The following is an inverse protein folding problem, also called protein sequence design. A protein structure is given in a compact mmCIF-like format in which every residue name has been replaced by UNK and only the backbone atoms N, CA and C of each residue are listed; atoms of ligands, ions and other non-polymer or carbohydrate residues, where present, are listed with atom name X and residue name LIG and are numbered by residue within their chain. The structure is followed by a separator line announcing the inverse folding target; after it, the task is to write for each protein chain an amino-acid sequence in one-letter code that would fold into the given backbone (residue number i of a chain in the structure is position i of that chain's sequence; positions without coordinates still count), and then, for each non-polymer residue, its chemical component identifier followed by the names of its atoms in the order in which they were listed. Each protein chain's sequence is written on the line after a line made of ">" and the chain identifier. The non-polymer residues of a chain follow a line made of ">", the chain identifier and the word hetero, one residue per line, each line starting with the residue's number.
data_IF_753832290795
#
_entry.id   IF_753832290795
#
_cell.length_a   1.000
_cell.length_b   1.000
_cell.length_c   1.000
_cell.angle_alpha   90.00
_cell.angle_beta   90.00
_cell.angle_gamma   90.00
#
_symmetry.space_group_name_H-M   'P 1'
#
loop_
_entity.id
_entity.type
_entity.pdbx_description
1 polymer ?
#
# COMPACT_ATOMS: atom_id res chain seq x y z
N UNK A 1 26.92 -56.69 22.48
CA UNK A 1 26.64 -55.32 22.25
C UNK A 1 25.63 -54.85 20.98
N UNK A 2 24.57 -55.11 21.30
CA UNK A 2 23.49 -54.74 20.59
C UNK A 2 22.62 -53.40 20.65
N UNK A 3 22.92 -52.30 19.72
CA UNK A 3 22.62 -51.23 19.70
C UNK A 3 21.55 -51.28 19.05
N UNK A 4 20.44 -50.71 20.07
CA UNK A 4 18.57 -50.65 19.60
C UNK A 4 18.57 -49.31 18.98
N UNK A 5 18.24 -49.40 17.66
CA UNK A 5 18.08 -48.12 17.15
C UNK A 5 16.00 -48.41 17.32
N UNK A 6 16.41 -47.70 18.46
CA UNK A 6 14.89 -47.22 18.31
C UNK A 6 14.43 -46.14 17.41
N UNK A 7 14.19 -46.74 16.32
CA UNK A 7 13.10 -45.77 15.32
C UNK A 7 12.18 -45.56 16.13
N UNK A 8 12.31 -43.97 16.50
CA UNK A 8 10.97 -43.27 17.03
C UNK A 8 9.66 -43.06 16.28
N UNK A 9 9.21 -43.64 15.63
CA UNK A 9 7.55 -43.55 15.19
C UNK A 9 6.85 -43.07 15.59
N UNK A 10 6.92 -41.91 15.55
CA UNK A 10 5.80 -40.74 15.99
C UNK A 10 4.48 -41.49 15.90
N UNK A 11 3.49 -41.25 16.15
CA UNK A 11 2.22 -41.10 15.54
C UNK A 11 1.83 -40.06 14.45
N UNK A 12 2.56 -39.05 14.61
CA UNK A 12 2.44 -37.99 13.45
C UNK A 12 3.17 -38.48 12.49
N UNK A 13 4.07 -39.01 12.16
CA UNK A 13 4.70 -39.97 10.96
C UNK A 13 4.04 -40.87 10.46
N UNK A 14 3.64 -41.69 11.31
CA UNK A 14 2.09 -42.24 10.67
C UNK A 14 0.90 -41.66 9.78
N UNK A 15 0.53 -40.67 10.58
CA UNK A 15 -0.61 -39.35 10.13
C UNK A 15 -0.14 -38.82 9.01
N UNK A 16 1.03 -38.56 8.51
CA UNK A 16 1.71 -37.69 7.25
C UNK A 16 1.74 -38.93 6.49
N UNK A 17 2.36 -40.03 6.68
CA UNK A 17 2.21 -41.23 5.30
C UNK A 17 0.89 -41.39 4.56
N UNK A 18 0.01 -41.54 5.41
CA UNK A 18 -1.25 -41.27 5.15
C UNK A 18 -2.23 -40.55 4.29
N UNK A 19 -1.78 -39.18 5.30
CA UNK A 19 -2.28 -37.73 4.96
C UNK A 19 -1.73 -37.53 2.89
N UNK A 20 -0.26 -38.08 2.66
CA UNK A 20 0.75 -38.20 1.20
C UNK A 20 -0.15 -38.56 0.42
N UNK A 21 -1.01 -39.73 0.49
CA UNK A 21 -1.88 -40.10 -0.52
C UNK A 21 -2.99 -39.45 -0.50
N UNK A 22 -3.33 -38.39 0.08
CA UNK A 22 -4.64 -37.84 0.13
C UNK A 22 -4.33 -36.18 0.58
N UNK A 23 -3.01 -35.42 -0.52
CA UNK A 23 -2.58 -34.63 -0.16
C UNK A 23 -3.45 -33.46 -0.64
N UNK A 24 -4.36 -33.53 -1.64
CA UNK A 24 -5.71 -32.77 -1.83
C UNK A 24 -5.94 -32.38 -0.76
N UNK A 25 -6.64 -33.49 0.22
CA UNK A 25 -7.44 -32.83 1.36
C UNK A 25 -6.41 -31.92 2.71
N UNK A 26 -5.29 -31.99 2.54
CA UNK A 26 -4.32 -31.07 3.42
C UNK A 26 -4.13 -30.20 2.77
N UNK A 27 -4.14 -29.64 1.96
CA UNK A 27 -4.22 -28.23 0.66
C UNK A 27 -5.47 -27.61 1.25
N UNK A 28 -6.76 -28.52 0.78
CA UNK A 28 -7.52 -27.90 0.86
C UNK A 28 -8.12 -27.39 2.65
N UNK A 29 -7.82 -28.25 3.36
CA UNK A 29 -7.58 -27.59 4.82
C UNK A 29 -7.16 -26.41 5.05
N UNK A 30 -6.21 -26.25 4.65
CA UNK A 30 -5.33 -25.37 4.88
C UNK A 30 -5.90 -23.91 4.10
N UNK A 31 -6.40 -24.05 3.07
CA UNK A 31 -7.16 -23.12 1.93
C UNK A 31 -8.27 -22.74 3.08
N UNK A 32 -9.31 -23.95 3.47
CA UNK A 32 -10.33 -23.52 4.18
C UNK A 32 -10.17 -22.58 5.52
N UNK A 33 -9.31 -22.97 5.85
CA UNK A 33 -8.51 -22.52 7.42
C UNK A 33 -7.99 -20.91 7.49
N UNK A 34 -7.39 -20.44 6.44
CA UNK A 34 -7.16 -19.40 5.80
C UNK A 34 -8.19 -18.45 5.28
N UNK A 35 -9.23 -18.79 4.56
CA UNK A 35 -10.55 -18.28 4.60
C UNK A 35 -11.49 -17.85 5.65
N UNK A 36 -11.09 -19.12 6.12
CA UNK A 36 -12.12 -18.85 7.44
C UNK A 36 -11.73 -18.06 8.20
N UNK A 37 -10.43 -18.00 8.37
CA UNK A 37 -9.68 -16.55 9.29
C UNK A 37 -9.77 -15.10 8.70
N UNK A 38 -9.91 -15.52 7.36
CA UNK A 38 -10.06 -13.67 6.58
C UNK A 38 -11.59 -13.38 6.88
N UNK A 39 -12.61 -14.09 7.31
CA UNK A 39 -14.05 -14.02 7.18
C UNK A 39 -14.25 -13.76 8.98
N UNK A 40 -13.34 -14.32 9.82
CA UNK A 40 -13.54 -13.83 11.28
C UNK A 40 -12.85 -12.56 11.64
N UNK A 41 -11.36 -12.34 10.58
CA UNK A 41 -10.64 -11.14 10.66
C UNK A 41 -12.19 -10.02 10.41
N UNK A 42 -12.65 -10.13 9.01
CA UNK A 42 -13.56 -8.99 8.33
C UNK A 42 -14.99 -9.13 9.35
N UNK A 43 -15.31 -9.68 10.16
CA UNK A 43 -16.39 -9.87 10.85
C UNK A 43 -16.11 -9.35 12.20
N UNK A 44 -14.83 -9.37 12.61
CA UNK A 44 -14.60 -8.82 13.95
C UNK A 44 -13.88 -6.80 14.04
N UNK A 45 -13.73 -7.14 12.45
CA UNK A 45 -14.05 -5.34 12.10
C UNK A 45 -14.80 -4.55 13.20
N UNK A 46 -14.11 -3.31 13.84
CA UNK A 46 -15.53 -2.23 14.14
C UNK A 46 -15.85 -2.21 12.95
N UNK A 47 -17.82 -1.96 13.48
CA UNK A 47 -18.72 -1.38 12.62
C UNK A 47 -18.20 -0.04 12.22
N UNK A 48 -17.73 -0.16 10.81
CA UNK A 48 -17.27 1.58 10.10
C UNK A 48 -18.87 1.71 10.30
N UNK A 49 -19.10 3.24 10.58
CA UNK A 49 -20.51 3.64 10.86
C UNK A 49 -20.71 3.80 9.46
N UNK A 50 -21.91 3.43 9.30
CA UNK A 50 -22.55 3.33 7.98
C UNK A 50 -22.76 5.11 7.35
N UNK A 51 -22.11 4.67 6.39
CA UNK A 51 -22.04 5.92 5.26
C UNK A 51 -23.02 6.98 5.37
N UNK A 52 -23.00 8.25 6.04
CA UNK A 52 -24.30 8.70 5.98
C UNK A 52 -25.11 9.25 4.38
N UNK A 53 -25.96 8.57 3.96
CA UNK A 53 -25.99 9.00 2.67
C UNK A 53 -26.69 10.31 2.72
N UNK A 54 -25.95 10.91 2.38
CA UNK A 54 -26.21 12.52 2.09
C UNK A 54 -27.59 13.01 1.66
N UNK A 55 -28.63 13.14 2.07
CA UNK A 55 -29.79 13.58 2.04
C UNK A 55 -29.24 15.11 1.49
N UNK A 56 -28.86 15.45 0.34
CA UNK A 56 -28.83 16.44 -0.27
C UNK A 56 -29.48 18.13 0.29
N UNK A 57 -29.56 18.50 1.48
CA UNK A 57 -30.14 19.31 2.34
C UNK A 57 -29.30 20.61 2.02
N UNK A 58 -29.40 21.27 0.54
CA UNK A 58 -29.04 22.71 0.64
C UNK A 58 -28.99 23.64 1.28
N UNK A 59 -27.85 23.90 2.13
CA UNK A 59 -27.41 25.26 3.16
C UNK A 59 -27.48 26.11 2.20
N UNK A 60 -27.83 27.25 3.02
CA UNK A 60 -27.82 28.36 2.22
C UNK A 60 -26.16 29.23 2.75
N UNK A 61 -26.00 30.33 1.76
CA UNK A 61 -24.98 30.37 1.80
C UNK A 61 -23.62 31.08 2.73
N UNK A 62 -24.52 31.59 3.70
CA UNK A 62 -23.79 32.80 4.57
C UNK A 62 -23.09 32.10 5.75
N UNK A 63 -23.22 30.44 6.15
CA UNK A 63 -22.28 29.96 6.94
C UNK A 63 -21.16 29.45 6.42
N UNK A 64 -20.59 29.80 5.24
CA UNK A 64 -19.05 28.94 4.94
C UNK A 64 -18.27 30.00 5.28
N UNK A 65 -18.03 31.17 5.53
CA UNK A 65 -17.14 32.28 6.13
C UNK A 65 -16.51 32.06 7.43
N UNK A 66 -17.38 31.06 8.34
CA UNK A 66 -17.21 31.41 9.51
C UNK A 66 -16.19 30.26 10.00
N UNK A 67 -16.28 29.07 9.20
CA UNK A 67 -15.50 27.85 9.44
C UNK A 67 -14.05 27.81 9.07
N UNK A 68 -13.50 28.63 7.85
CA UNK A 68 -12.23 28.80 7.69
C UNK A 68 -11.58 29.45 8.72
N UNK A 69 -11.90 29.96 9.58
CA UNK A 69 -11.71 30.49 10.86
C UNK A 69 -10.41 30.15 11.73
N UNK A 70 -11.50 28.72 12.37
CA UNK A 70 -11.39 27.87 13.21
C UNK A 70 -10.26 26.64 13.59
N UNK A 71 -10.30 26.69 11.99
CA UNK A 71 -9.14 25.33 11.87
C UNK A 71 -7.56 25.35 12.29
N UNK A 72 -7.40 26.51 12.50
CA UNK A 72 -5.98 26.89 12.94
C UNK A 72 -5.14 25.68 14.80
N UNK A 73 -5.56 24.13 14.56
CA UNK A 73 -4.91 24.41 15.86
C UNK A 73 -3.93 23.16 15.75
N UNK A 74 -2.94 24.17 16.40
CA UNK A 74 -1.29 23.35 16.54
C UNK A 74 -1.51 22.13 17.14
N UNK A 75 -0.66 21.61 16.37
CA UNK A 75 -0.40 20.13 16.81
C UNK A 75 1.35 19.43 16.61
N UNK A 76 1.94 20.57 17.16
CA UNK A 76 3.59 20.06 16.66
C UNK A 76 3.88 18.61 16.69
N UNK A 77 5.53 18.59 16.81
CA UNK A 77 6.45 19.05 15.56
C UNK A 77 6.62 18.00 14.39
N UNK A 78 5.89 18.86 13.77
CA UNK A 78 6.35 18.00 11.61
C UNK A 78 7.87 17.91 11.54
N UNK A 79 8.35 16.94 11.62
CA UNK A 79 9.64 17.06 10.29
C UNK A 79 9.37 18.28 9.66
N UNK A 80 10.37 18.82 9.29
CA UNK A 80 9.97 19.16 8.32
C UNK A 80 9.46 19.05 7.04
N UNK A 81 8.90 19.48 6.84
CA UNK A 81 8.05 19.27 4.90
C UNK A 81 8.98 20.73 4.70
N UNK A 82 9.77 20.22 3.95
CA UNK A 82 10.80 21.06 3.04
C UNK A 82 9.94 21.44 2.03
N UNK A 83 9.52 22.95 1.76
CA UNK A 83 8.74 23.08 0.97
C UNK A 83 10.07 23.13 -0.42
N UNK A 84 10.17 22.40 -0.55
CA UNK A 84 10.93 22.10 -2.11
C UNK A 84 10.31 22.98 -3.27
N UNK A 85 10.96 24.36 -3.74
CA UNK A 85 10.37 24.93 -4.53
C UNK A 85 10.27 24.65 -5.88
N UNK A 86 9.15 24.75 -6.32
CA UNK A 86 7.72 24.48 -7.68
C UNK A 86 9.02 25.17 -8.06
N UNK A 87 9.73 24.59 -8.95
CA UNK A 87 11.05 25.03 -9.87
C UNK A 87 10.76 23.97 -11.16
N UNK A 88 10.11 24.30 -11.95
CA UNK A 88 10.27 24.46 -13.30
C UNK A 88 9.31 23.52 -13.82
N UNK A 89 7.58 23.16 -13.92
CA UNK A 89 6.63 22.30 -13.85
C UNK A 89 6.49 21.90 -15.32
N UNK A 90 7.33 22.49 -16.19
CA UNK A 90 7.28 22.17 -18.10
C UNK A 90 8.01 21.67 -18.57
N UNK A 91 9.17 21.47 -18.09
CA UNK A 91 10.99 21.02 -18.36
C UNK A 91 11.44 19.49 -18.26
N UNK A 92 10.97 19.35 -16.84
CA UNK A 92 11.24 17.98 -16.43
C UNK A 92 10.73 17.03 -17.29
N UNK A 93 12.09 15.73 -17.27
CA UNK A 93 11.95 14.60 -18.00
C UNK A 93 11.34 13.99 -18.01
N UNK A 94 10.83 13.88 -16.54
CA UNK A 94 9.27 13.02 -15.98
C UNK A 94 7.93 13.47 -17.05
N UNK A 95 7.87 14.90 -17.43
CA UNK A 95 6.81 15.03 -18.14
C UNK A 95 7.02 14.34 -19.94
N UNK A 96 8.15 14.13 -20.14
CA UNK A 96 8.08 12.92 -21.47
C UNK A 96 7.56 11.83 -21.44
N UNK A 97 7.67 11.36 -20.21
CA UNK A 97 7.24 9.71 -19.81
C UNK A 97 5.89 9.61 -20.05
N UNK A 98 6.33 8.06 -21.02
CA UNK A 98 4.71 7.44 -21.35
C UNK A 98 4.01 7.39 -19.61
N UNK A 99 3.35 7.61 -19.54
CA UNK A 99 2.01 6.47 -18.49
C UNK A 99 2.47 5.49 -17.63
N UNK A 100 2.95 4.33 -18.63
CA UNK A 100 3.61 2.90 -18.35
C UNK A 100 4.67 3.76 -17.16
N UNK A 101 5.51 3.78 -17.78
CA UNK A 101 7.13 4.33 -17.27
C UNK A 101 6.90 5.24 -15.83
N UNK A 102 5.91 6.19 -15.48
CA UNK A 102 5.14 6.61 -14.69
C UNK A 102 4.71 5.82 -13.25
N UNK A 103 4.29 5.18 -13.35
CA UNK A 103 3.63 3.85 -12.69
C UNK A 103 4.27 2.81 -12.53
N UNK A 104 5.87 2.39 -13.53
CA UNK A 104 6.60 1.33 -13.27
C UNK A 104 7.58 1.61 -11.94
N UNK A 105 7.65 3.06 -12.44
CA UNK A 105 8.91 3.97 -11.38
C UNK A 105 8.20 4.30 -10.33
N UNK A 106 6.79 4.15 -9.42
CA UNK A 106 6.21 4.37 -8.67
C UNK A 106 6.02 2.74 -8.21
N UNK A 107 5.89 2.13 -8.97
CA UNK A 107 5.58 -0.02 -8.86
C UNK A 107 6.94 0.01 -8.11
N UNK A 108 7.97 0.21 -8.23
CA UNK A 108 9.48 0.29 -7.73
C UNK A 108 10.01 0.78 -6.63
N UNK A 109 9.05 2.01 -6.35
CA UNK A 109 9.27 2.78 -4.97
C UNK A 109 7.56 2.37 -4.16
N UNK A 110 7.63 1.06 -4.37
CA UNK A 110 6.59 0.63 -3.33
C UNK A 110 5.08 1.33 -3.33
N UNK A 111 5.22 2.80 -4.11
CA UNK A 111 4.21 3.13 -4.37
C UNK A 111 2.59 3.18 -4.95
N UNK A 112 1.49 2.91 -4.49
CA UNK A 112 0.44 2.71 -5.59
C UNK A 112 -0.82 3.84 -5.41
N UNK A 113 -0.71 4.39 -6.70
CA UNK A 113 -1.71 5.67 -6.70
C UNK A 113 -2.84 4.99 -6.77
N UNK A 114 -4.10 6.10 -6.52
CA UNK A 114 -5.44 5.34 -6.28
C UNK A 114 -5.65 5.50 -8.21
N UNK A 115 -6.23 4.39 -8.21
CA UNK A 115 -7.40 4.00 -9.98
C UNK A 115 -7.85 5.76 -10.24
N UNK A 116 -8.22 6.47 -9.59
CA UNK A 116 -8.97 7.59 -10.23
C UNK A 116 -8.07 8.74 -10.36
N UNK A 117 -7.12 8.66 -9.23
CA UNK A 117 -5.86 9.88 -9.25
C UNK A 117 -5.63 10.39 -10.56
N UNK A 118 -5.46 11.70 -10.64
CA UNK A 118 -5.66 12.41 -11.91
C UNK A 118 -3.46 12.12 -12.56
N UNK A 119 -3.61 12.09 -13.65
CA UNK A 119 -2.36 11.80 -14.32
C UNK A 119 -1.24 13.21 -13.93
N UNK A 120 -2.00 14.12 -13.29
CA UNK A 120 -0.75 15.48 -13.13
C UNK A 120 -0.44 15.39 -11.54
N UNK A 121 -1.39 14.75 -11.23
CA UNK A 121 -0.99 14.43 -9.32
C UNK A 121 0.08 13.22 -9.71
N UNK A 122 -0.63 12.29 -10.55
CA UNK A 122 0.52 11.06 -10.47
C UNK A 122 2.16 11.59 -11.11
N UNK A 123 2.18 12.50 -12.06
CA UNK A 123 3.64 13.12 -12.28
C UNK A 123 4.01 14.31 -11.62
N UNK A 124 3.44 15.23 -10.61
CA UNK A 124 3.91 15.69 -9.87
C UNK A 124 4.73 14.53 -8.26
N UNK A 125 3.56 13.67 -8.32
CA UNK A 125 3.97 12.37 -7.05
C UNK A 125 5.66 12.13 -7.55
N UNK A 126 5.75 11.48 -8.88
CA UNK A 126 6.95 10.73 -9.86
C UNK A 126 8.26 11.90 -9.35
N UNK A 127 7.78 13.47 -9.71
CA UNK A 127 8.94 14.37 -9.64
C UNK A 127 9.52 14.67 -8.11
N UNK A 128 8.42 14.60 -7.48
CA UNK A 128 8.48 14.86 -5.85
C UNK A 128 9.83 13.49 -5.42
N UNK A 129 9.28 12.28 -5.67
CA UNK A 129 10.40 11.39 -5.39
C UNK A 129 11.31 11.26 -6.20
N UNK A 130 11.32 11.82 -7.20
CA UNK A 130 12.71 11.52 -8.14
C UNK A 130 13.71 12.45 -8.03
N UNK A 131 13.10 13.69 -7.68
CA UNK A 131 14.34 14.57 -6.64
C UNK A 131 14.72 14.26 -5.78
N UNK A 132 14.14 13.74 -4.99
CA UNK A 132 14.09 13.50 -3.83
C UNK A 132 15.11 12.29 -3.52
N UNK A 133 15.53 11.30 -4.41
CA UNK A 133 16.30 10.45 -5.32
C UNK A 133 17.54 10.89 -5.31
N UNK A 134 16.98 12.12 -6.14
CA UNK A 134 18.56 12.48 -7.21
C UNK A 134 19.38 13.18 -5.78
N UNK A 135 18.71 13.74 -4.90
CA UNK A 135 19.42 14.59 -3.69
C UNK A 135 20.22 13.54 -3.18
N UNK A 136 19.69 12.28 -2.56
CA UNK A 136 20.02 11.59 -1.64
C UNK A 136 21.11 10.50 -2.81
N UNK A 137 21.26 10.23 -3.38
CA UNK A 137 22.24 9.64 -4.50
C UNK A 137 21.86 7.95 -4.69
N UNK A 138 20.10 7.76 -4.31
CA UNK A 138 19.51 6.17 -4.53
C UNK A 138 18.56 6.35 -5.65
N UNK A 139 18.78 7.00 -6.50
CA UNK A 139 18.10 7.22 -8.09
C UNK A 139 18.54 6.11 -8.70
N UNK A 140 18.05 4.64 -9.10
CA UNK A 140 18.54 3.49 -10.02
C UNK A 140 19.15 4.12 -11.22
N UNK A 141 20.22 3.93 -11.56
CA UNK A 141 21.01 3.99 -12.74
C UNK A 141 20.54 3.79 -14.48
N UNK A 142 19.39 3.17 -14.18
CA UNK A 142 18.52 2.98 -15.59
C UNK A 142 17.78 4.55 -15.67
N UNK A 143 17.77 5.37 -14.53
CA UNK A 143 16.86 6.78 -14.63
C UNK A 143 17.85 7.88 -14.68
N UNK A 144 18.97 7.62 -14.20
CA UNK A 144 20.33 8.29 -14.32
C UNK A 144 20.95 8.31 -16.10
N UNK A 145 20.96 7.13 -16.63
CA UNK A 145 20.97 7.24 -17.80
C UNK A 145 20.14 7.99 -19.23
N UNK A 146 19.00 8.78 -18.73
CA UNK A 146 18.12 9.09 -19.59
C UNK A 146 17.97 10.81 -19.06
N UNK A 147 19.03 10.70 -18.19
CA UNK A 147 19.31 12.54 -17.63
C UNK A 147 20.09 13.37 -18.59
#
# INVERSE_FOLDING_TARGET
>A
MYLITQKFYTPIDRFINKFRRKGFWLYTGIILFSFGYIIYSLSNLPDIPPEKKRKRKMLPKSTRKEIEQEEEIDLGPSEPAVPLEQSHSNDHVINTWPKRKLFEFLFNEKIYPDVEEDLSLVKKQVIEIFEFKKENGTLDEKYISEL
#
